data_IF_402782555901
#
_entry.id   IF_402782555901
#
_cell.length_a   1.000
_cell.length_b   1.000
_cell.length_c   1.000
_cell.angle_alpha   90.00
_cell.angle_beta   90.00
_cell.angle_gamma   90.00
#
_symmetry.space_group_name_H-M   'P 1'
#
loop_
_entity.id
_entity.type
_entity.pdbx_description
1 polymer ?
#
# COMPACT_ATOMS: atom_id res chain seq x y z
N UNK A 1 38.57 -60.76 11.12
CA UNK A 1 37.16 -60.88 11.99
C UNK A 1 36.65 -59.09 11.77
N UNK A 2 35.58 -59.13 11.21
CA UNK A 2 34.93 -58.13 10.72
C UNK A 2 34.28 -57.84 11.70
N UNK A 3 34.38 -55.94 12.19
CA UNK A 3 33.59 -55.73 13.02
C UNK A 3 33.51 -54.09 12.37
N UNK A 4 32.66 -54.08 12.48
CA UNK A 4 32.01 -52.62 10.78
C UNK A 4 31.51 -51.70 12.44
N UNK A 5 32.03 -50.70 12.50
CA UNK A 5 31.62 -49.51 13.43
C UNK A 5 31.00 -48.40 12.76
N UNK A 6 29.18 -49.15 12.62
CA UNK A 6 28.53 -47.95 11.62
C UNK A 6 28.46 -46.59 12.57
N UNK A 7 29.32 -45.50 12.38
CA UNK A 7 28.84 -44.50 13.15
C UNK A 7 27.86 -43.44 12.38
N UNK A 8 26.93 -43.86 12.97
CA UNK A 8 25.60 -42.88 12.70
C UNK A 8 25.47 -41.71 12.77
N UNK A 9 25.82 -40.69 11.87
CA UNK A 9 25.66 -39.12 11.73
C UNK A 9 24.38 -39.12 11.49
N UNK A 10 23.50 -38.89 12.74
CA UNK A 10 22.51 -37.82 12.54
C UNK A 10 22.47 -36.29 12.26
N UNK A 11 22.76 -36.31 10.79
CA UNK A 11 22.56 -34.58 10.92
C UNK A 11 21.04 -34.44 10.75
N UNK A 12 21.33 -33.70 11.99
CA UNK A 12 19.55 -33.09 12.57
C UNK A 12 19.76 -31.93 11.57
N UNK A 13 19.18 -32.12 10.55
CA UNK A 13 18.69 -31.18 9.55
C UNK A 13 17.72 -29.87 10.74
N UNK A 14 18.70 -28.85 11.18
CA UNK A 14 17.40 -27.94 11.83
C UNK A 14 16.92 -27.00 10.44
N UNK A 15 15.68 -27.25 10.17
CA UNK A 15 15.31 -26.39 8.97
C UNK A 15 14.88 -25.27 10.07
N UNK A 16 16.27 -24.44 9.74
CA UNK A 16 15.78 -22.68 10.46
C UNK A 16 14.77 -21.97 9.49
N UNK A 17 13.44 -21.92 10.19
CA UNK A 17 12.56 -20.80 9.96
C UNK A 17 13.39 -19.69 10.10
N UNK A 18 13.89 -19.28 8.91
CA UNK A 18 14.66 -17.72 8.29
C UNK A 18 13.39 -17.13 8.36
N UNK A 19 12.95 -16.61 9.65
CA UNK A 19 11.88 -15.16 10.21
C UNK A 19 13.45 -14.05 9.49
N UNK A 20 12.64 -13.59 8.05
CA UNK A 20 12.86 -12.51 8.03
C UNK A 20 12.93 -11.86 8.89
N UNK A 21 14.26 -11.20 8.85
CA UNK A 21 13.57 -9.76 10.19
C UNK A 21 13.25 -8.91 8.90
N UNK A 22 12.11 -8.07 9.83
CA UNK A 22 11.41 -7.27 9.08
C UNK A 22 12.36 -5.88 8.86
N UNK A 23 12.91 -5.42 7.75
CA UNK A 23 13.49 -4.19 8.11
C UNK A 23 12.88 -3.07 7.56
N UNK A 24 13.43 -2.25 8.71
CA UNK A 24 12.48 -0.80 9.35
C UNK A 24 13.04 -0.12 7.81
N UNK A 25 12.45 0.95 6.72
CA UNK A 25 12.16 1.68 5.68
C UNK A 25 12.46 2.39 5.76
N UNK A 26 13.97 3.30 6.24
CA UNK A 26 14.03 5.04 6.19
C UNK A 26 12.92 5.13 4.59
N UNK A 27 12.77 6.66 4.47
CA UNK A 27 11.90 7.62 3.30
C UNK A 27 12.21 8.72 3.60
N UNK A 28 13.34 9.14 2.47
CA UNK A 28 13.96 10.22 2.53
C UNK A 28 12.95 11.18 1.65
N UNK A 29 12.35 12.10 2.48
CA UNK A 29 11.24 12.94 1.79
C UNK A 29 11.50 14.32 1.96
N UNK A 30 11.40 15.35 0.97
CA UNK A 30 11.57 16.87 0.80
C UNK A 30 10.97 17.21 1.24
N UNK A 31 9.95 17.25 1.95
CA UNK A 31 8.48 17.48 2.21
C UNK A 31 8.29 16.73 3.54
N UNK A 32 7.39 18.10 4.33
CA UNK A 32 6.55 17.81 5.64
C UNK A 32 5.06 17.90 5.27
N UNK A 33 4.37 16.70 5.22
CA UNK A 33 2.60 17.33 4.71
C UNK A 33 2.22 17.58 6.47
N UNK A 34 1.51 18.56 6.15
CA UNK A 34 0.36 18.52 7.29
C UNK A 34 -1.01 17.26 7.31
N UNK A 35 -0.48 16.72 8.12
CA UNK A 35 -1.41 14.78 8.18
C UNK A 35 -1.55 14.67 9.62
N UNK A 36 -2.19 14.16 9.73
CA UNK A 36 -3.13 13.30 11.24
C UNK A 36 -3.15 12.24 11.13
N UNK A 37 -3.77 11.50 12.67
CA UNK A 37 -3.87 10.17 12.26
C UNK A 37 -5.47 9.82 12.07
N UNK A 38 -5.29 9.06 10.83
CA UNK A 38 -6.68 8.69 10.36
C UNK A 38 -7.74 8.53 11.60
N UNK A 39 -9.24 8.93 10.87
CA UNK A 39 -9.83 7.52 11.85
C UNK A 39 -10.75 6.46 10.62
N UNK A 40 -10.35 5.35 11.06
CA UNK A 40 -10.36 4.35 9.53
C UNK A 40 -11.35 3.58 10.69
N UNK A 41 -12.18 4.03 11.11
CA UNK A 41 -13.35 3.08 11.85
C UNK A 41 -14.66 2.69 11.01
N UNK A 42 -14.86 3.78 9.86
CA UNK A 42 -15.74 3.51 9.02
C UNK A 42 -15.58 2.43 7.80
N UNK A 43 -14.03 2.01 7.86
CA UNK A 43 -13.89 0.81 6.79
C UNK A 43 -14.07 -0.30 8.01
N UNK A 44 -15.94 -1.10 7.45
CA UNK A 44 -15.69 -2.17 8.12
C UNK A 44 -15.32 -3.76 8.05
N UNK A 45 -14.27 -3.97 7.70
CA UNK A 45 -13.19 -4.43 8.16
C UNK A 45 -12.02 -4.70 8.68
N UNK A 46 -11.88 -3.32 8.98
CA UNK A 46 -10.89 -3.02 9.79
C UNK A 46 -10.87 -2.57 11.10
N UNK A 47 -10.10 -2.64 12.21
CA UNK A 47 -10.09 -2.83 13.43
C UNK A 47 -9.31 -2.60 14.37
N UNK A 48 -7.74 -2.15 13.54
CA UNK A 48 -6.43 -1.85 14.34
C UNK A 48 -6.40 -0.44 14.40
N UNK A 49 -6.82 -0.20 16.16
CA UNK A 49 -6.58 1.13 16.04
C UNK A 49 -5.06 1.83 16.02
N UNK A 50 -4.03 0.61 15.79
CA UNK A 50 -2.55 0.96 16.34
C UNK A 50 -2.40 1.45 14.39
N UNK A 51 -2.97 1.25 13.48
CA UNK A 51 -2.94 1.42 12.40
C UNK A 51 -1.97 2.82 11.64
N UNK A 52 -1.01 2.43 10.66
CA UNK A 52 0.14 3.51 9.82
C UNK A 52 -0.75 4.43 9.18
N UNK A 53 -2.18 4.71 9.14
CA UNK A 53 -2.66 5.46 8.05
C UNK A 53 -2.38 7.17 9.12
N UNK A 54 -2.08 7.86 7.99
CA UNK A 54 -2.54 9.44 8.65
C UNK A 54 -3.06 10.42 7.41
N UNK A 55 -4.11 10.76 7.96
CA UNK A 55 -5.21 11.41 6.46
C UNK A 55 -4.42 12.83 5.72
N UNK A 56 -4.17 12.87 5.15
CA UNK A 56 -4.17 14.45 4.13
C UNK A 56 -4.71 14.79 3.17
N UNK A 57 -5.21 16.04 2.61
CA UNK A 57 -5.98 16.59 2.13
C UNK A 57 -5.40 16.12 0.50
N UNK A 58 -6.34 16.06 -0.53
CA UNK A 58 -5.82 16.13 -2.04
C UNK A 58 -4.94 17.21 -2.41
N UNK A 59 -4.93 18.34 -1.57
CA UNK A 59 -3.98 20.00 -1.60
C UNK A 59 -2.63 19.38 -1.52
N UNK A 60 -2.64 18.57 0.05
CA UNK A 60 -1.29 18.10 0.12
C UNK A 60 -0.55 17.08 -0.16
N UNK A 61 -1.60 15.85 -1.42
CA UNK A 61 -1.26 14.70 -2.05
C UNK A 61 -0.98 15.47 -3.11
N UNK A 62 -1.09 16.72 -3.87
CA UNK A 62 -0.26 17.12 -4.69
C UNK A 62 0.96 17.34 -4.69
N UNK A 63 1.27 18.15 -3.35
CA UNK A 63 2.34 18.76 -3.27
C UNK A 63 3.68 17.66 -2.83
N UNK A 64 3.16 16.11 -3.09
CA UNK A 64 3.65 15.26 -3.21
C UNK A 64 4.98 15.20 -4.32
N UNK A 65 4.02 15.56 -5.44
CA UNK A 65 4.58 15.37 -6.99
C UNK A 65 5.80 16.47 -7.40
N UNK A 66 4.34 18.13 -6.66
CA UNK A 66 4.81 19.03 -7.36
C UNK A 66 6.43 19.66 -6.08
N UNK A 67 6.67 19.32 -5.06
CA UNK A 67 7.69 19.82 -4.03
C UNK A 67 8.49 18.39 -3.75
N UNK A 68 8.43 17.66 -4.65
CA UNK A 68 9.73 16.04 -4.77
C UNK A 68 9.17 15.55 -3.76
N UNK A 69 8.48 15.29 -3.31
CA UNK A 69 8.21 14.47 -1.46
C UNK A 69 7.99 12.90 -2.18
N UNK A 70 8.20 11.66 -0.76
CA UNK A 70 8.52 10.74 -1.05
C UNK A 70 7.34 9.81 -0.44
N UNK A 71 7.00 8.79 -0.44
CA UNK A 71 6.29 8.14 0.53
C UNK A 71 5.19 6.88 -0.65
N UNK A 72 4.14 6.70 0.31
CA UNK A 72 2.88 6.33 -0.46
C UNK A 72 1.64 6.83 0.54
N UNK A 73 0.86 6.72 -0.84
CA UNK A 73 -0.16 7.47 -0.98
C UNK A 73 -1.53 6.37 -1.09
N UNK A 74 -2.48 6.29 -0.93
CA UNK A 74 -3.60 5.12 -0.62
C UNK A 74 -5.01 6.59 -1.10
N UNK A 75 -5.73 6.42 -2.26
CA UNK A 75 -6.50 7.11 -2.28
C UNK A 75 -7.98 6.46 -2.52
N UNK A 76 -8.94 6.58 -1.97
CA UNK A 76 -10.45 5.78 -1.49
C UNK A 76 -11.26 5.90 -0.61
N UNK A 77 -12.29 5.48 -0.06
CA UNK A 77 -13.43 5.68 0.61
C UNK A 77 -13.92 4.56 1.54
N UNK A 78 -14.50 4.97 2.48
CA UNK A 78 -15.15 3.68 3.88
C UNK A 78 -16.12 3.19 2.81
N UNK A 79 -17.18 3.91 1.83
CA UNK A 79 -17.95 3.09 1.34
C UNK A 79 -17.77 2.30 0.19
N UNK A 80 -16.51 2.78 -0.59
CA UNK A 80 -15.80 1.84 -1.56
C UNK A 80 -16.05 0.05 -1.23
N UNK A 81 -16.96 -0.44 -1.69
CA UNK A 81 -16.59 -1.89 -1.44
C UNK A 81 -15.25 -2.88 -1.41
N UNK A 82 -14.29 -2.49 -2.55
CA UNK A 82 -13.25 -2.91 -3.41
C UNK A 82 -12.12 -2.51 -2.10
N UNK A 83 -12.11 -0.67 -1.86
CA UNK A 83 -11.25 -0.30 -0.49
C UNK A 83 -11.41 -0.71 0.24
N UNK A 84 -12.23 -1.34 1.00
CA UNK A 84 -12.40 -2.23 2.29
C UNK A 84 -11.77 -3.17 2.36
N UNK A 85 -10.99 -4.08 1.09
CA UNK A 85 -10.68 -5.48 0.58
C UNK A 85 -9.17 -5.15 1.11
N UNK A 86 -8.26 -3.89 1.14
CA UNK A 86 -6.96 -3.21 0.29
C UNK A 86 -6.56 -2.94 2.06
N UNK A 87 -7.19 -2.34 3.29
CA UNK A 87 -6.80 -1.59 4.01
C UNK A 87 -6.07 -2.38 5.22
N UNK A 88 -6.62 -3.56 5.58
CA UNK A 88 -5.69 -4.35 6.85
C UNK A 88 -4.57 -5.02 5.76
N UNK A 89 -4.20 -5.10 4.27
CA UNK A 89 -2.93 -5.73 3.91
C UNK A 89 -1.81 -4.68 3.61
N UNK A 90 -2.47 -3.41 3.28
CA UNK A 90 -1.78 -2.20 2.89
C UNK A 90 -1.49 -1.65 4.52
N UNK A 91 -2.16 -1.80 6.00
CA UNK A 91 -1.41 -1.64 7.18
C UNK A 91 -0.62 -2.64 7.50
N UNK A 92 -1.11 -3.52 7.14
CA UNK A 92 0.41 -4.92 7.80
C UNK A 92 1.54 -4.92 7.11
N UNK A 93 1.76 -4.19 5.43
CA UNK A 93 3.03 -3.51 5.24
C UNK A 93 3.39 -2.67 5.55
N UNK A 94 2.94 -1.43 5.45
CA UNK A 94 3.43 -0.59 6.64
C UNK A 94 3.89 -0.51 7.85
N UNK A 95 3.11 -1.02 8.40
CA UNK A 95 3.63 -1.76 9.96
C UNK A 95 5.14 -2.66 9.91
N UNK A 96 5.01 -3.65 8.79
CA UNK A 96 6.38 -4.56 8.63
C UNK A 96 7.22 -3.67 7.85
N UNK A 97 7.45 -2.54 7.71
CA UNK A 97 8.08 -1.68 6.94
C UNK A 97 8.18 -1.02 7.71
N UNK A 98 7.45 -0.21 8.95
CA UNK A 98 7.74 0.98 9.33
C UNK A 98 7.23 2.15 8.77
N UNK A 99 6.54 2.14 7.73
CA UNK A 99 6.29 3.47 6.53
C UNK A 99 4.66 3.60 6.92
N UNK A 100 4.77 5.09 7.15
CA UNK A 100 3.21 5.62 7.21
C UNK A 100 2.77 5.41 5.90
N UNK A 101 1.48 5.44 5.89
CA UNK A 101 0.69 5.55 4.41
C UNK A 101 -0.30 6.64 4.49
N UNK A 102 0.28 7.91 3.80
CA UNK A 102 -1.14 9.00 3.91
C UNK A 102 -2.21 8.66 2.62
N UNK A 103 -2.92 8.64 3.47
CA UNK A 103 -4.37 8.43 3.31
C UNK A 103 -5.11 9.43 2.40
N UNK A 104 -5.67 9.77 1.73
CA UNK A 104 -6.89 10.60 0.92
C UNK A 104 -8.10 9.92 0.73
N UNK A 105 -9.12 10.32 1.90
CA UNK A 105 -10.61 10.05 1.30
C UNK A 105 -10.98 11.21 0.89
N UNK A 106 -11.56 10.27 -0.77
CA UNK A 106 -12.34 11.07 -1.41
C UNK A 106 -13.94 11.75 -1.43
N UNK A 107 -14.37 11.28 -0.42
CA UNK A 107 -15.76 11.86 0.06
C UNK A 107 -15.33 12.75 1.43
N UNK A 108 -14.32 13.10 2.22
CA UNK A 108 -14.46 13.29 2.96
C UNK A 108 -14.19 15.15 3.39
N UNK A 109 -13.94 15.84 2.17
CA UNK A 109 -13.98 17.14 2.38
C UNK A 109 -14.67 17.85 0.90
N UNK A 110 -14.82 19.37 1.11
CA UNK A 110 -14.72 19.66 0.06
C UNK A 110 -13.54 20.44 -0.69
N UNK A 111 -13.18 19.62 -2.04
CA UNK A 111 -11.72 19.84 -3.04
C UNK A 111 -12.45 21.19 -3.75
N UNK A 112 -11.48 21.96 -4.06
CA UNK A 112 -11.48 22.85 -4.52
C UNK A 112 -10.88 22.21 -6.09
N UNK A 113 -11.58 22.41 -7.43
CA UNK A 113 -11.33 22.08 -8.55
C UNK A 113 -10.14 22.05 -9.21
N UNK A 114 -9.36 23.18 -8.61
CA UNK A 114 -8.04 23.14 -9.09
C UNK A 114 -7.20 22.01 -7.93
N UNK A 115 -7.57 21.76 -7.46
CA UNK A 115 -6.97 20.90 -6.43
C UNK A 115 -6.93 19.46 -7.29
N UNK A 116 -8.36 19.04 -7.77
CA UNK A 116 -8.69 17.66 -8.63
C UNK A 116 -8.23 17.81 -10.29
N UNK A 117 -8.17 18.68 -10.46
CA UNK A 117 -7.57 19.39 -11.72
C UNK A 117 -5.91 19.01 -11.30
N UNK A 118 -5.51 19.30 -10.54
CA UNK A 118 -3.63 19.02 -10.30
C UNK A 118 -4.36 17.54 -10.26
N UNK A 119 -4.72 17.12 -9.52
CA UNK A 119 -4.62 15.60 -9.02
C UNK A 119 -4.54 14.83 -10.22
N UNK A 120 -5.79 15.05 -11.33
CA UNK A 120 -5.90 13.76 -12.49
C UNK A 120 -4.39 14.26 -13.28
N UNK A 121 -4.31 15.61 -13.36
CA UNK A 121 -2.83 15.82 -14.30
C UNK A 121 -1.75 14.72 -13.97
N UNK A 122 -1.17 14.94 -12.04
CA UNK A 122 -0.07 14.26 -11.58
C UNK A 122 -0.42 12.98 -11.86
N UNK A 123 -2.03 11.92 -11.64
CA UNK A 123 -1.90 10.88 -12.14
C UNK A 123 -2.03 10.17 -13.65
N UNK A 124 -2.47 11.21 -14.69
CA UNK A 124 -2.29 10.88 -16.01
C UNK A 124 -1.68 9.42 -16.19
N UNK A 125 -0.43 9.63 -15.79
CA UNK A 125 0.92 8.63 -16.29
C UNK A 125 0.11 7.04 -15.70
N UNK A 126 -0.68 6.59 -14.90
CA UNK A 126 -1.09 5.74 -14.37
C UNK A 126 -2.15 5.55 -14.58
N UNK A 127 -3.28 6.65 -14.91
CA UNK A 127 -5.06 5.97 -15.20
C UNK A 127 -5.12 5.22 -16.61
N UNK A 128 -5.91 4.60 -15.88
CA UNK A 128 -6.64 3.70 -17.10
C UNK A 128 -7.31 4.30 -18.21
N UNK A 129 -6.73 4.17 -19.28
CA UNK A 129 -7.70 5.50 -20.53
C UNK A 129 -8.51 3.63 -21.02
N UNK A 130 -9.80 4.77 -21.69
CA UNK A 130 -10.73 4.33 -22.27
C UNK A 130 -10.44 4.00 -24.07
N UNK A 131 -11.19 3.22 -24.74
CA UNK A 131 -11.23 3.27 -26.24
C UNK A 131 -10.98 4.51 -26.92
N UNK A 132 -11.65 5.54 -26.07
CA UNK A 132 -11.15 7.27 -26.49
C UNK A 132 -10.46 7.39 -26.14
N UNK A 133 -9.60 7.53 -25.63
CA UNK A 133 -8.49 7.89 -24.96
C UNK A 133 -8.67 8.85 -23.83
N UNK A 134 -10.05 8.57 -23.09
CA UNK A 134 -10.05 9.50 -22.00
C UNK A 134 -9.84 8.26 -21.18
N UNK A 135 -9.08 9.34 -19.59
CA UNK A 135 -8.53 8.75 -18.63
C UNK A 135 -9.52 8.77 -17.42
N UNK A 136 -9.63 7.55 -16.73
CA UNK A 136 -10.54 7.32 -15.54
C UNK A 136 -9.53 7.03 -14.43
N UNK A 137 -10.18 7.60 -13.30
CA UNK A 137 -9.59 7.57 -11.99
C UNK A 137 -10.62 6.38 -11.07
N UNK A 138 -9.91 5.55 -11.01
CA UNK A 138 -10.34 4.79 -9.98
C UNK A 138 -9.97 4.36 -8.82
N UNK A 139 -10.75 3.71 -7.87
CA UNK A 139 -10.25 3.09 -6.79
C UNK A 139 -10.73 2.20 -5.97
N UNK A 140 -9.74 1.22 -4.87
CA UNK A 140 -8.81 2.01 -4.41
C UNK A 140 -7.24 2.48 -5.29
N UNK A 141 -6.60 3.24 -5.17
CA UNK A 141 -5.38 3.34 -5.67
C UNK A 141 -4.19 3.60 -4.98
N UNK A 142 -3.42 2.96 -4.88
CA UNK A 142 -2.42 2.90 -4.18
C UNK A 142 -0.83 3.88 -4.69
N UNK A 143 -0.31 4.23 -4.62
CA UNK A 143 0.68 4.93 -5.16
C UNK A 143 2.11 5.23 -4.45
N UNK A 144 3.04 4.82 -5.02
CA UNK A 144 4.39 4.68 -4.80
C UNK A 144 4.90 6.39 -5.07
N UNK A 145 5.64 7.64 -4.46
CA UNK A 145 5.92 8.38 -5.02
C UNK A 145 7.52 8.42 -4.64
N UNK A 146 8.14 9.23 -5.68
CA UNK A 146 10.12 9.59 -4.69
C UNK A 146 10.37 10.26 -5.52
N UNK A 147 10.80 11.29 -4.69
CA UNK A 147 11.17 12.74 -5.15
C UNK A 147 10.24 13.17 -6.44
N UNK A 148 9.27 12.48 -6.21
CA UNK A 148 8.12 13.49 -6.80
C UNK A 148 7.72 12.75 -8.09
N UNK A 149 7.96 11.25 -7.74
CA UNK A 149 7.99 10.51 -9.55
C UNK A 149 7.28 9.59 -8.77
N UNK A 150 6.21 9.03 -9.59
CA UNK A 150 5.43 8.05 -9.77
C UNK A 150 6.81 6.78 -9.63
N UNK A 151 6.99 5.80 -8.70
CA UNK A 151 8.09 5.02 -9.18
C UNK A 151 6.82 3.55 -9.66
N UNK A 152 5.68 3.35 -8.64
CA UNK A 152 5.05 2.30 -8.74
C UNK A 152 3.77 2.30 -8.55
N UNK A 153 2.63 2.02 -9.05
CA UNK A 153 1.17 2.12 -8.13
C UNK A 153 0.42 0.28 -8.42
N UNK A 154 -0.87 0.34 -7.38
CA UNK A 154 -1.41 -0.69 -7.24
C UNK A 154 -2.69 -0.22 -7.45
N UNK A 155 -3.64 -0.72 -8.33
CA UNK A 155 -5.16 -0.26 -8.70
C UNK A 155 -5.75 -1.61 -8.22
N UNK A 156 -7.24 -1.43 -7.78
CA UNK A 156 -8.11 -2.19 -7.14
C UNK A 156 -6.90 -3.29 -5.88
N UNK A 157 -7.77 -4.56 -5.55
CA UNK A 157 -7.44 -5.42 -5.04
C UNK A 157 -6.45 -6.48 -6.13
N UNK A 158 -6.16 -7.87 -5.47
CA UNK A 158 -5.83 -8.38 -7.10
C UNK A 158 -6.64 -9.29 -7.92
N UNK A 159 -5.75 -9.48 -9.27
CA UNK A 159 -6.74 -10.05 -10.23
C UNK A 159 -7.53 -10.88 -10.25
N UNK A 160 -7.14 -12.10 -9.32
CA UNK A 160 -7.65 -13.41 -9.02
C UNK A 160 -9.30 -12.98 -7.77
N UNK A 161 -9.57 -11.72 -7.37
CA UNK A 161 -10.42 -11.23 -6.91
C UNK A 161 -11.74 -10.92 -7.96
N UNK A 162 -12.64 -11.42 -7.59
CA UNK A 162 -13.78 -11.26 -8.85
C UNK A 162 -15.51 -11.22 -7.94
N UNK A 163 -15.02 -11.01 -6.82
CA UNK A 163 -16.74 -11.14 -5.83
C UNK A 163 -16.43 -10.08 -4.95
N UNK A 164 -17.06 -9.07 -5.15
CA UNK A 164 -16.62 -8.21 -3.93
C UNK A 164 -17.63 -8.71 -2.55
N UNK A 165 -18.54 -9.56 -2.74
CA UNK A 165 -19.56 -9.89 -1.68
C UNK A 165 -18.21 -10.77 -0.31
N UNK A 166 -17.17 -11.09 -0.89
CA UNK A 166 -16.66 -12.62 -0.43
C UNK A 166 -15.34 -11.71 0.10
N UNK A 167 -14.85 -12.27 1.47
CA UNK A 167 -13.44 -11.77 1.82
C UNK A 167 -12.14 -12.50 1.01
N UNK A 168 -11.15 -11.91 0.98
CA UNK A 168 -9.99 -12.48 0.68
C UNK A 168 -9.75 -13.67 0.92
N UNK A 169 -9.42 -14.64 0.16
CA UNK A 169 -8.52 -15.61 0.66
C UNK A 169 -7.20 -15.58 1.55
N UNK A 170 -6.63 -16.32 2.46
CA UNK A 170 -5.31 -16.37 2.83
C UNK A 170 -4.08 -16.03 1.19
N UNK A 171 -4.67 -16.63 0.62
CA UNK A 171 -3.43 -16.37 -0.74
C UNK A 171 -3.83 -15.52 -1.03
N UNK A 172 -4.87 -14.44 -1.60
CA UNK A 172 -4.87 -13.13 -1.79
C UNK A 172 -4.33 -12.26 -0.70
N UNK A 173 -5.15 -12.28 0.05
CA UNK A 173 -4.04 -11.56 1.28
C UNK A 173 -2.83 -11.37 1.20
N UNK A 174 -1.99 -12.52 1.48
CA UNK A 174 -0.50 -12.18 0.97
C UNK A 174 -0.01 -11.96 0.21
N UNK A 175 -0.65 -12.30 -1.47
CA UNK A 175 -0.23 -11.22 -2.52
C UNK A 175 -0.76 -10.08 -2.17
N UNK A 176 -1.30 -9.54 -2.29
CA UNK A 176 -2.03 -8.35 -2.02
C UNK A 176 -0.51 -6.99 -0.69
N UNK A 177 -0.37 -8.03 0.14
CA UNK A 177 0.25 -7.64 1.05
C UNK A 177 1.89 -7.47 0.78
N UNK A 178 2.35 -7.99 0.12
CA UNK A 178 3.57 -8.83 -1.02
C UNK A 178 3.89 -7.71 -1.67
N UNK A 179 3.03 -7.21 -2.82
CA UNK A 179 3.06 -6.34 -3.06
C UNK A 179 3.32 -4.88 -2.59
N UNK A 180 2.26 -4.55 -1.89
CA UNK A 180 2.74 -3.33 -0.75
C UNK A 180 4.02 -3.50 -0.46
N UNK A 181 4.63 -4.17 -0.17
CA UNK A 181 5.46 -4.54 0.82
C UNK A 181 6.75 -3.94 -0.17
N UNK A 182 6.62 -4.62 -1.23
CA UNK A 182 7.79 -4.44 -2.66
C UNK A 182 7.37 -3.02 -2.98
N UNK A 183 6.34 -2.56 -3.18
CA UNK A 183 5.88 -1.00 -3.70
C UNK A 183 6.95 0.07 -2.26
N UNK A 184 6.83 -0.33 -1.21
CA UNK A 184 7.54 0.22 0.12
C UNK A 184 8.88 0.29 -0.23
N UNK A 185 9.32 -1.07 -0.55
CA UNK A 185 10.86 -1.64 -0.35
C UNK A 185 11.39 -0.44 -1.75
N UNK A 186 10.86 -0.07 -2.71
CA UNK A 186 11.25 0.74 -3.91
C UNK A 186 11.36 2.01 -3.50
N UNK A 187 11.17 2.59 -2.54
CA UNK A 187 11.15 3.91 -1.78
C UNK A 187 13.02 4.07 -1.34
N UNK A 188 13.07 3.07 -0.78
CA UNK A 188 14.67 2.93 -0.09
C UNK A 188 16.01 3.58 -0.82
#
# INVERSE_FOLDING_TARGET
MKKLIVLLVVLLTLAGCNSKKDETIDIESKITLNSSKADMSDYVYFSDTDHVYEIVSIKESNRMYTEKGSGILYYGYSQCPYCNRIVSALNDAGKETGVKIYYIDLYGEDYADEDINNLFTNLDPILEKDSSGEAAFYVPEVVAIKDGEIINHHLSVVDSYEDVTKNLTDSQYKELKDIYVSMIKELK
#
